data_IF_409660221309
#
_entry.id   IF_409660221309
#
_cell.length_a   1.000
_cell.length_b   1.000
_cell.length_c   1.000
_cell.angle_alpha   90.00
_cell.angle_beta   90.00
_cell.angle_gamma   90.00
#
_symmetry.space_group_name_H-M   'P 1'
#
loop_
_entity.id
_entity.type
_entity.pdbx_description
1 polymer ?
#
# COMPACT_ATOMS: atom_id res chain seq x y z
N UNK A 1 3.87 -24.19 -2.90
CA UNK A 1 2.59 -23.52 -2.35
C UNK A 1 1.23 -24.12 -3.58
N UNK A 2 0.40 -24.55 -2.16
CA UNK A 2 -0.91 -24.69 -3.18
C UNK A 2 -1.33 -23.80 -3.63
N UNK A 3 -2.27 -24.08 -5.06
CA UNK A 3 -2.86 -23.45 -5.74
C UNK A 3 -4.50 -22.66 -5.13
N UNK A 4 -4.73 -23.00 -3.62
CA UNK A 4 -5.46 -22.35 -2.95
C UNK A 4 -4.96 -20.82 -2.41
N UNK A 5 -3.24 -21.15 -1.53
CA UNK A 5 -2.87 -20.13 -0.88
C UNK A 5 -2.45 -18.73 -1.92
N UNK A 6 -2.26 -18.99 -3.42
CA UNK A 6 -2.00 -18.27 -4.12
C UNK A 6 -3.17 -17.47 -4.34
N UNK A 7 -4.42 -18.17 -4.36
CA UNK A 7 -5.57 -17.56 -4.74
C UNK A 7 -5.98 -16.61 -3.65
N UNK A 8 -5.59 -16.86 -2.25
CA UNK A 8 -5.96 -16.33 -1.13
C UNK A 8 -4.78 -14.78 -0.90
N UNK A 9 -3.88 -15.22 -1.28
CA UNK A 9 -2.45 -14.30 -1.26
C UNK A 9 -2.68 -12.96 -2.30
N UNK A 10 -3.55 -13.38 -3.27
CA UNK A 10 -4.18 -12.09 -4.46
C UNK A 10 -5.35 -11.93 -3.79
N UNK A 11 -6.13 -12.29 -3.46
CA UNK A 11 -7.71 -11.83 -2.88
C UNK A 11 -7.17 -10.67 -1.66
N UNK A 12 -5.93 -11.30 -0.68
CA UNK A 12 -5.70 -10.20 0.57
C UNK A 12 -4.79 -9.36 -0.12
N UNK A 13 -3.99 -9.31 -0.71
CA UNK A 13 -3.10 -7.82 -1.66
C UNK A 13 -4.26 -6.94 -2.15
N UNK A 14 -5.27 -7.51 -3.13
CA UNK A 14 -6.56 -6.88 -3.93
C UNK A 14 -7.48 -5.59 -2.22
N UNK A 15 -7.75 -6.63 -1.29
CA UNK A 15 -8.72 -6.00 -0.61
C UNK A 15 -7.55 -4.84 0.18
N UNK A 16 -6.33 -5.22 0.46
CA UNK A 16 -5.42 -4.60 1.36
C UNK A 16 -5.00 -3.37 0.24
N UNK A 17 -4.78 -3.16 -0.96
CA UNK A 17 -4.70 -2.00 -1.63
C UNK A 17 -5.81 -1.46 -1.88
N UNK A 18 -7.31 -2.01 -1.83
CA UNK A 18 -8.62 -1.36 -1.52
C UNK A 18 -8.59 -0.83 -1.01
N UNK A 19 -8.29 -0.88 0.32
CA UNK A 19 -8.32 -0.28 1.95
C UNK A 19 -7.38 1.27 1.55
N UNK A 20 -6.27 0.60 1.53
CA UNK A 20 -5.49 1.67 1.43
C UNK A 20 -5.40 2.60 0.14
N UNK A 21 -5.70 2.75 -0.70
CA UNK A 21 -6.39 3.47 -2.01
C UNK A 21 -7.89 4.20 -0.86
N UNK A 22 -8.85 3.20 -0.60
CA UNK A 22 -9.79 4.21 0.44
C UNK A 22 -9.58 4.97 1.08
N UNK A 23 -8.44 4.55 2.01
CA UNK A 23 -7.69 5.76 3.16
C UNK A 23 -7.10 6.74 2.75
N UNK A 24 -6.76 6.93 1.41
CA UNK A 24 -6.54 8.03 0.70
C UNK A 24 -7.28 9.42 0.30
N UNK A 25 -8.79 8.47 0.04
CA UNK A 25 -9.69 9.31 -0.40
C UNK A 25 -10.65 9.99 0.50
N UNK A 26 -10.34 9.27 1.70
CA UNK A 26 -11.22 9.40 3.19
C UNK A 26 -10.99 10.33 3.70
N UNK A 27 -9.36 10.75 3.69
CA UNK A 27 -8.68 11.36 4.39
C UNK A 27 -8.87 12.91 3.40
N UNK A 28 -8.28 12.79 2.68
CA UNK A 28 -8.61 13.65 1.50
C UNK A 28 -10.30 14.68 1.53
N UNK A 29 -11.16 13.95 1.42
CA UNK A 29 -12.54 14.11 1.85
C UNK A 29 -12.41 15.18 3.38
N UNK A 30 -11.86 14.31 4.08
CA UNK A 30 -11.91 15.13 5.53
C UNK A 30 -11.20 16.13 5.54
N UNK A 31 -10.21 16.33 4.81
CA UNK A 31 -9.82 17.67 4.61
C UNK A 31 -10.13 18.36 3.43
N UNK A 32 -11.41 18.05 3.11
CA UNK A 32 -12.22 19.52 2.36
C UNK A 32 -11.56 19.28 0.65
N UNK A 33 -11.49 17.88 0.44
CA UNK A 33 -11.29 17.50 -1.18
C UNK A 33 -12.43 16.34 -1.27
N UNK A 34 -13.26 16.68 -1.53
CA UNK A 34 -14.25 15.46 -2.32
C UNK A 34 -13.90 14.97 -3.95
N UNK A 35 -12.86 15.48 -4.26
CA UNK A 35 -13.32 14.34 -5.91
C UNK A 35 -12.99 13.37 -5.34
N UNK A 36 -12.34 12.53 -4.90
CA UNK A 36 -12.36 10.80 -4.66
C UNK A 36 -14.15 10.60 -4.97
N UNK A 37 -14.70 11.23 -3.97
CA UNK A 37 -15.74 11.12 -3.45
C UNK A 37 -17.52 11.16 -4.83
N UNK A 38 -16.47 12.52 -5.55
CA UNK A 38 -17.25 12.90 -6.35
C UNK A 38 -17.04 11.78 -7.74
N UNK A 39 -16.04 11.29 -7.73
CA UNK A 39 -15.32 10.50 -8.74
C UNK A 39 -15.93 9.10 -8.83
N UNK A 40 -17.38 8.88 -7.53
CA UNK A 40 -17.43 7.35 -7.03
C UNK A 40 -16.42 6.57 -6.80
N UNK A 41 -15.14 6.46 -6.30
CA UNK A 41 -13.66 5.79 -5.54
C UNK A 41 -13.76 5.76 -4.41
N UNK A 42 -14.39 6.40 -3.79
CA UNK A 42 -14.77 6.60 -1.83
C UNK A 42 -15.68 5.41 -1.84
N UNK A 43 -15.10 4.40 -1.77
CA UNK A 43 -15.85 2.88 -1.72
C UNK A 43 -14.59 0.89 -1.73
N UNK A 44 -14.92 0.82 -1.14
CA UNK A 44 -14.27 -0.72 -0.78
C UNK A 44 -15.18 -1.67 -2.19
N UNK A 45 -15.54 -1.23 -2.64
CA UNK A 45 -16.20 -2.20 -4.50
C UNK A 45 -14.41 -2.31 -5.06
N UNK A 46 -14.24 -3.00 -5.54
CA UNK A 46 -12.39 -3.19 -5.70
C UNK A 46 -12.82 -3.09 -7.61
N UNK A 47 -14.19 -3.30 -7.96
CA UNK A 47 -14.12 -2.40 -9.43
C UNK A 47 -13.89 -1.36 -9.97
N UNK A 48 -14.14 -0.51 -9.21
CA UNK A 48 -13.40 1.04 -9.34
C UNK A 48 -11.86 1.12 -9.41
N UNK A 49 -11.08 0.56 -8.73
CA UNK A 49 -10.04 0.24 -8.02
C UNK A 49 -9.07 -0.49 -9.23
N UNK A 50 -10.01 -1.81 -9.73
CA UNK A 50 -9.31 -2.23 -10.86
C UNK A 50 -8.47 -1.50 -11.80
N UNK A 51 -7.39 -1.89 -12.20
CA UNK A 51 -6.69 -0.87 -13.53
C UNK A 51 -6.12 -2.39 -14.46
N UNK A 52 -6.64 -2.17 -15.77
CA UNK A 52 -6.30 -3.17 -16.13
C UNK A 52 -5.15 -3.47 -16.55
N UNK A 53 -4.54 -2.66 -17.06
CA UNK A 53 -2.47 -3.09 -17.03
C UNK A 53 -2.34 -3.43 -15.70
N UNK A 54 -2.11 -2.72 -14.94
CA UNK A 54 -1.54 -2.80 -13.43
C UNK A 54 -2.12 -4.26 -12.44
N UNK A 55 -3.50 -4.40 -12.56
CA UNK A 55 -4.27 -4.88 -11.81
C UNK A 55 -4.56 -6.44 -12.49
N UNK A 56 -4.36 -6.44 -13.22
CA UNK A 56 -4.91 -7.71 -14.15
C UNK A 56 -3.52 -8.18 -15.78
N UNK A 57 -3.37 -7.68 -16.67
CA UNK A 57 -2.58 -7.98 -17.04
C UNK A 57 -0.86 -8.21 -16.79
N UNK A 58 -0.94 -7.23 -16.32
CA UNK A 58 1.15 -7.57 -15.90
C UNK A 58 1.03 -9.09 -14.53
N UNK A 59 0.18 -8.60 -13.78
CA UNK A 59 0.20 -10.17 -12.73
C UNK A 59 0.40 -11.46 -13.78
N UNK A 60 -0.67 -11.17 -14.75
CA UNK A 60 -1.15 -12.54 -15.39
C UNK A 60 0.37 -13.03 -16.34
N UNK A 61 1.28 -11.52 -16.94
CA UNK A 61 2.09 -11.62 -17.47
C UNK A 61 3.43 -12.34 -16.61
N UNK A 62 3.45 -12.16 -15.70
CA UNK A 62 4.80 -12.06 -14.72
C UNK A 62 4.38 -13.96 -14.38
N UNK A 63 3.23 -14.38 -14.14
CA UNK A 63 2.86 -15.42 -14.02
C UNK A 63 2.92 -16.42 -14.86
N UNK A 64 2.82 -16.08 -16.02
CA UNK A 64 2.92 -16.87 -17.95
C UNK A 64 3.97 -16.88 -17.82
N UNK A 65 5.01 -15.47 -17.22
CA UNK A 65 6.61 -15.80 -17.87
C UNK A 65 7.19 -16.69 -16.72
N UNK A 66 6.57 -16.83 -15.44
CA UNK A 66 7.52 -17.34 -14.30
C UNK A 66 8.72 -16.83 -14.06
N UNK A 67 8.99 -15.54 -13.86
CA UNK A 67 9.76 -14.48 -13.05
C UNK A 67 9.78 -15.20 -11.61
N UNK A 68 8.74 -15.83 -10.96
CA UNK A 68 9.36 -15.96 -9.55
C UNK A 68 8.75 -14.61 -8.86
N UNK A 69 7.96 -13.92 -8.93
CA UNK A 69 7.13 -12.46 -8.16
C UNK A 69 6.36 -12.49 -8.89
N UNK A 70 4.72 -11.66 -8.80
CA UNK A 70 4.18 -10.68 -9.26
C UNK A 70 4.25 -9.92 -8.43
N UNK A 71 3.60 -8.74 -9.50
CA UNK A 71 3.90 -7.29 -9.06
C UNK A 71 2.70 -6.72 -9.72
N UNK A 72 1.99 -5.66 -8.95
CA UNK A 72 0.95 -5.20 -9.50
C UNK A 72 0.46 -4.02 -8.97
N UNK A 73 -0.44 -3.09 -9.56
CA UNK A 73 -1.07 -1.97 -8.81
C UNK A 73 -2.76 -1.84 -9.03
N UNK A 74 -3.39 -1.42 -7.90
CA UNK A 74 -4.50 -0.67 -8.20
C UNK A 74 -4.50 1.03 -8.80
N UNK A 75 -5.32 0.86 -9.43
CA UNK A 75 -5.98 2.55 -10.21
C UNK A 75 -5.95 3.73 -8.94
N UNK A 76 -4.81 4.50 -8.88
CA UNK A 76 -4.92 5.84 -7.49
C UNK A 76 -6.11 6.15 -7.54
N UNK A 77 -6.55 6.28 -6.52
CA UNK A 77 -7.85 7.30 -6.16
C UNK A 77 -7.25 8.65 -6.03
N UNK A 78 -8.00 9.63 -6.72
CA UNK A 78 -8.15 11.00 -7.28
C UNK A 78 -7.75 11.79 -6.38
N UNK A 79 -7.17 12.69 -6.24
CA UNK A 79 -7.15 13.94 -4.72
C UNK A 79 -6.65 14.55 -5.81
N UNK A 80 -7.26 16.20 -5.13
CA UNK A 80 -6.80 17.52 -5.46
C UNK A 80 -5.92 18.60 -4.49
N UNK A 81 -5.05 18.81 -4.27
CA UNK A 81 -4.12 19.26 -3.68
C UNK A 81 -4.54 20.69 -3.03
N UNK A 82 -4.54 21.13 -3.96
CA UNK A 82 -5.35 22.66 -3.73
C UNK A 82 -7.02 22.82 -3.18
N UNK A 83 -7.97 21.80 -2.67
CA UNK A 83 -8.85 21.27 -2.12
C UNK A 83 -8.46 21.01 -1.04
N UNK A 84 -7.30 20.37 -0.56
CA UNK A 84 -6.78 20.57 1.03
C UNK A 84 -7.13 22.07 1.55
N UNK A 85 -7.62 21.88 3.07
CA UNK A 85 -7.80 22.72 4.03
C UNK A 85 -6.67 23.09 4.75
N UNK A 86 -5.49 22.22 4.98
CA UNK A 86 -4.16 22.03 5.11
C UNK A 86 -3.30 22.45 3.82
N UNK A 87 -2.51 23.50 3.40
CA UNK A 87 -2.13 23.63 2.20
C UNK A 87 -0.63 23.20 2.49
N UNK A 88 0.21 23.00 3.59
CA UNK A 88 1.39 22.91 3.73
C UNK A 88 1.23 20.87 4.04
N UNK A 89 0.34 20.64 5.14
CA UNK A 89 0.72 19.35 5.38
C UNK A 89 -0.61 18.48 5.27
N UNK A 90 -1.07 19.27 4.22
CA UNK A 90 -2.40 17.85 3.86
C UNK A 90 -2.04 17.30 2.77
N UNK A 91 -1.23 17.17 1.67
CA UNK A 91 -0.90 16.46 0.56
C UNK A 91 -0.16 14.69 1.49
N UNK A 92 0.58 15.36 2.80
CA UNK A 92 1.42 14.18 3.54
C UNK A 92 0.38 13.89 4.37
N UNK A 93 -0.71 14.16 5.01
CA UNK A 93 -1.81 13.50 5.63
C UNK A 93 -2.52 13.02 5.00
N UNK A 94 -3.02 12.88 3.39
CA UNK A 94 -3.38 11.88 2.37
C UNK A 94 -2.73 10.85 2.19
N UNK A 95 -1.33 11.02 1.98
CA UNK A 95 -0.34 10.15 1.69
C UNK A 95 -0.24 9.37 2.61
N UNK A 96 -0.27 9.73 4.19
CA UNK A 96 0.05 8.90 5.43
C UNK A 96 -1.26 7.77 5.59
N UNK A 97 -2.44 8.12 5.30
CA UNK A 97 -3.60 7.80 5.49
C UNK A 97 -3.80 6.00 4.93
N UNK A 98 -2.92 5.90 3.35
CA UNK A 98 -3.21 5.16 3.43
C UNK A 98 -2.18 3.63 4.07
N UNK A 99 -0.69 3.74 3.97
CA UNK A 99 -0.07 3.14 5.33
C UNK A 99 -0.74 2.77 6.29
N UNK A 100 -1.39 3.83 6.70
CA UNK A 100 -1.96 3.90 8.37
C UNK A 100 -3.39 2.91 8.03
N UNK A 101 -3.87 2.87 7.35
CA UNK A 101 -4.69 1.92 6.79
C UNK A 101 -4.25 0.19 6.82
N UNK A 102 -3.31 0.17 6.03
CA UNK A 102 -2.64 -0.95 6.38
C UNK A 102 -2.18 -1.38 7.76
N UNK A 103 -1.57 -1.01 8.49
CA UNK A 103 -1.25 -0.94 9.65
C UNK A 103 -2.28 -1.55 10.65
N UNK A 104 -3.54 -0.62 10.35
CA UNK A 104 -5.10 -1.19 11.11
C UNK A 104 -5.35 -2.58 11.22
N UNK A 105 -5.44 -3.04 9.97
CA UNK A 105 -5.65 -4.17 9.39
C UNK A 105 -4.42 -5.08 9.88
N UNK A 106 -3.33 -4.64 9.88
CA UNK A 106 -2.35 -5.87 10.45
C UNK A 106 -2.13 -5.99 11.70
N UNK A 107 -2.54 -4.81 12.29
CA UNK A 107 -2.58 -4.67 13.95
C UNK A 107 -3.90 -5.73 14.61
N UNK A 108 -4.96 -5.63 13.82
CA UNK A 108 -6.22 -6.29 13.97
C UNK A 108 -6.34 -8.03 13.80
N UNK A 109 -5.37 -8.28 13.01
CA UNK A 109 -5.56 -9.66 12.44
C UNK A 109 -3.93 -10.17 13.24
N UNK A 110 -2.85 -9.66 13.59
CA UNK A 110 -1.92 -9.44 14.71
C UNK A 110 -2.39 -9.31 16.16
N UNK A 111 -2.98 -8.94 16.42
CA UNK A 111 -3.27 -8.94 17.98
C UNK A 111 -4.37 -9.99 18.18
N UNK A 112 -5.37 -10.69 17.06
CA UNK A 112 -6.03 -11.73 16.81
C UNK A 112 -4.90 -13.42 17.02
N UNK A 113 -4.05 -13.15 16.61
CA UNK A 113 -3.02 -14.23 16.73
C UNK A 113 -2.09 -14.45 17.85
N UNK A 114 -2.06 -13.02 18.26
CA UNK A 114 -1.29 -12.99 19.81
C UNK A 114 -1.94 -13.34 20.91
N UNK A 115 -3.38 -13.13 21.09
CA UNK A 115 -4.35 -13.23 22.09
C UNK A 115 -5.37 -14.27 21.78
N UNK A 116 -5.43 -15.13 20.79
CA UNK A 116 -6.68 -15.78 20.52
C UNK A 116 -5.56 -17.05 20.47
N UNK A 117 -6.38 -18.35 21.09
CA UNK A 117 -5.90 -19.71 20.32
C UNK A 117 -6.86 -20.03 19.23
N UNK A 118 -6.46 -19.87 18.16
CA UNK A 118 -7.00 -20.23 16.27
C UNK A 118 -7.61 -21.52 16.70
N UNK A 119 -8.36 -22.31 16.36
CA UNK A 119 -8.97 -23.49 16.09
C UNK A 119 -8.22 -24.29 15.52
N UNK A 120 -7.31 -23.95 13.93
CA UNK A 120 -5.75 -24.82 13.16
C UNK A 120 -5.10 -23.87 13.18
N UNK A 121 -3.94 -24.48 12.93
CA UNK A 121 -3.07 -24.10 12.08
C UNK A 121 -2.72 -23.50 11.01
N UNK A 122 -3.81 -24.05 10.06
CA UNK A 122 -4.00 -23.05 8.83
C UNK A 122 -4.72 -21.95 9.07
N UNK A 123 -5.45 -21.36 9.80
CA UNK A 123 -6.43 -20.42 10.08
C UNK A 123 -5.11 -19.52 10.35
N UNK A 124 -4.50 -19.93 11.55
CA UNK A 124 -3.40 -18.54 11.63
C UNK A 124 -2.21 -18.59 10.72
N UNK A 125 -2.08 -19.67 10.12
CA UNK A 125 -1.08 -19.15 8.91
C UNK A 125 -1.86 -18.15 7.95
N UNK A 126 -3.14 -18.47 7.40
CA UNK A 126 -4.04 -17.32 6.84
C UNK A 126 -3.99 -15.53 7.29
N UNK A 127 -3.98 -15.71 8.55
CA UNK A 127 -3.89 -14.47 9.12
C UNK A 127 -2.75 -14.00 9.44
N UNK A 128 -1.47 -14.66 9.87
CA UNK A 128 -0.77 -14.35 9.47
C UNK A 128 0.03 -13.67 8.26
N UNK A 129 -0.37 -14.43 7.13
CA UNK A 129 -0.26 -13.74 5.56
C UNK A 129 -0.53 -12.24 4.73
N UNK A 130 -2.14 -12.56 6.12
CA UNK A 130 -3.13 -10.87 5.74
C UNK A 130 -2.04 -9.86 6.65
N UNK A 131 -1.58 -10.12 7.74
CA UNK A 131 -0.57 -9.19 8.53
C UNK A 131 0.85 -9.15 7.35
N UNK A 132 1.41 -10.29 7.33
CA UNK A 132 3.06 -10.03 6.32
C UNK A 132 2.43 -8.95 5.29
N UNK A 133 0.90 -9.03 4.23
CA UNK A 133 1.12 -7.98 3.26
C UNK A 133 0.24 -7.20 3.72
N UNK A 134 -0.24 -6.81 4.61
CA UNK A 134 -0.56 -5.26 5.08
C UNK A 134 0.83 -4.75 5.50
N UNK A 135 1.79 -5.43 6.66
CA UNK A 135 3.03 -4.43 6.72
C UNK A 135 3.85 -4.44 5.52
N UNK A 136 3.88 -5.35 4.71
CA UNK A 136 4.69 -4.87 3.19
C UNK A 136 4.15 -3.92 2.64
N UNK A 137 2.68 -3.69 2.38
CA UNK A 137 2.00 -2.75 1.47
C UNK A 137 2.47 -1.34 2.46
N UNK A 138 2.21 -1.46 3.51
CA UNK A 138 2.59 0.05 4.80
C UNK A 138 4.26 0.28 4.43
N UNK A 139 4.64 -0.73 4.90
CA UNK A 139 6.64 -0.67 4.99
C UNK A 139 7.25 0.09 3.14
N UNK A 140 6.64 -0.72 2.33
CA UNK A 140 6.78 -0.40 1.05
C UNK A 140 6.66 1.25 0.50
N UNK A 141 5.04 1.18 0.97
CA UNK A 141 4.83 2.91 0.30
C UNK A 141 4.79 3.84 1.48
N UNK A 142 5.68 3.24 2.55
CA UNK A 142 6.44 4.85 3.42
C UNK A 142 7.98 4.73 3.05
N UNK A 143 8.95 4.05 2.17
CA UNK A 143 9.94 4.56 1.67
C UNK A 143 9.79 6.15 1.12
N UNK A 144 11.16 6.53 1.27
CA UNK A 144 10.54 8.00 0.92
C UNK A 144 11.31 8.41 -0.82
N UNK A 145 10.89 7.57 -1.90
CA UNK A 145 11.19 7.42 -2.71
C UNK A 145 9.57 7.91 -4.41
N UNK A 146 9.96 8.63 -4.67
CA UNK A 146 8.76 9.34 -5.82
C UNK A 146 8.60 7.89 -6.88
N UNK A 147 7.27 7.40 -6.61
CA UNK A 147 5.67 7.56 -6.58
C UNK A 147 5.31 7.47 -5.10
N UNK A 148 6.12 6.69 -4.57
CA UNK A 148 5.76 6.08 -2.97
C UNK A 148 5.21 7.19 -2.15
N UNK A 149 3.88 7.01 -1.59
CA UNK A 149 3.61 7.69 -0.66
C UNK A 149 4.85 8.44 0.40
N UNK A 150 5.80 7.43 1.16
CA UNK A 150 6.50 8.06 1.89
C UNK A 150 7.14 9.24 0.82
N UNK A 151 7.60 9.38 -0.13
CA UNK A 151 7.80 10.62 -0.83
C UNK A 151 7.20 12.03 -0.57
N UNK A 152 5.78 11.72 -0.71
CA UNK A 152 4.66 13.02 -0.29
C UNK A 152 4.78 13.35 1.10
N UNK A 153 4.75 11.96 2.05
CA UNK A 153 5.14 12.43 3.41
C UNK A 153 6.18 13.27 3.77
N UNK A 154 7.31 13.27 3.46
CA UNK A 154 8.54 13.74 3.98
C UNK A 154 8.67 15.08 3.01
N UNK A 155 8.02 15.02 2.33
CA UNK A 155 7.96 16.54 1.22
C UNK A 155 7.74 17.99 2.31
N UNK A 156 7.02 17.98 2.61
CA UNK A 156 6.45 19.17 3.54
C UNK A 156 8.09 19.70 4.12
N UNK A 157 8.68 18.42 4.17
CA UNK A 157 9.98 19.16 5.01
C UNK A 157 11.32 19.30 4.47
N UNK A 158 11.30 19.25 3.45
CA UNK A 158 12.59 19.36 2.62
C UNK A 158 12.19 21.01 1.63
N UNK A 159 13.64 21.24 1.15
CA UNK A 159 13.92 22.29 1.45
C UNK A 159 13.25 22.67 -0.56
N UNK A 160 12.56 23.94 -0.33
CA UNK A 160 12.30 23.75 -2.00
C UNK A 160 12.54 23.43 -3.31
N UNK A 161 14.12 23.59 -3.23
CA UNK A 161 14.57 22.70 -4.67
C UNK A 161 14.94 21.35 -4.36
N UNK A 162 14.80 20.51 -3.67
CA UNK A 162 14.66 19.22 -3.38
C UNK A 162 13.13 18.50 -3.64
N UNK A 163 12.29 19.53 -2.78
CA UNK A 163 11.04 19.57 -3.72
C UNK A 163 10.44 18.95 -5.15
N UNK A 164 11.50 20.31 -5.87
CA UNK A 164 11.43 20.24 -6.81
C UNK A 164 11.72 19.15 -8.17
N UNK A 165 13.24 19.10 -7.32
CA UNK A 165 13.84 17.66 -7.73
C UNK A 165 12.92 16.42 -7.75
N UNK A 166 12.45 15.93 -6.27
CA UNK A 166 11.27 14.86 -6.14
C UNK A 166 10.60 14.66 -6.79
N UNK A 167 9.33 16.15 -7.49
CA UNK A 167 8.66 15.59 -8.60
C UNK A 167 9.02 15.86 -10.04
N UNK A 168 9.90 16.07 -10.19
CA UNK A 168 10.74 16.24 -11.63
C UNK A 168 11.07 14.19 -11.56
N UNK A 169 11.49 13.95 -10.80
CA UNK A 169 11.64 12.40 -10.17
C UNK A 169 10.27 11.55 -11.02
N UNK A 170 9.39 11.91 -10.07
CA UNK A 170 7.54 11.21 -10.08
C UNK A 170 7.49 10.79 -11.97
N UNK A 171 8.52 11.77 -12.99
CA UNK A 171 8.21 11.35 -14.08
C UNK A 171 8.78 9.46 -14.61
N UNK A 172 9.85 9.32 -13.66
CA UNK A 172 10.21 8.30 -13.73
C UNK A 172 9.88 7.14 -12.66
N UNK A 173 8.91 7.34 -12.07
CA UNK A 173 8.89 6.74 -10.91
C UNK A 173 8.34 5.40 -10.98
N UNK A 174 7.63 4.57 -11.86
CA UNK A 174 7.86 3.08 -12.32
C UNK A 174 8.87 2.43 -12.51
N UNK A 175 10.34 3.10 -13.13
CA UNK A 175 11.24 2.93 -13.23
C UNK A 175 12.17 2.83 -11.91
N UNK A 176 11.94 3.42 -11.04
CA UNK A 176 12.93 3.90 -9.71
C UNK A 176 12.16 2.94 -8.94
N UNK A 177 10.98 2.58 -8.69
CA UNK A 177 9.80 1.62 -8.13
C UNK A 177 10.45 -0.26 -8.66
N UNK A 178 10.93 -0.08 -9.77
CA UNK A 178 11.60 -1.63 -10.36
C UNK A 178 12.50 -1.89 -9.76
N UNK A 179 13.19 -0.77 -9.87
CA UNK A 179 15.02 -0.78 -9.62
C UNK A 179 14.62 -0.96 -7.66
N UNK A 180 14.08 0.08 -6.97
CA UNK A 180 14.09 -0.39 -5.87
C UNK A 180 13.44 -2.17 -5.56
N UNK A 181 12.95 -2.42 -6.24
CA UNK A 181 12.25 -3.83 -5.96
C UNK A 181 13.26 -4.82 -6.13
N UNK A 182 14.61 -4.31 -7.00
CA UNK A 182 15.23 -5.09 -7.38
C UNK A 182 16.60 -5.18 -6.32
N UNK A 183 16.94 -4.21 -5.93
CA UNK A 183 18.30 -3.85 -5.16
C UNK A 183 17.80 -3.26 -4.11
N UNK A 184 17.07 -2.58 -3.48
CA UNK A 184 16.76 -1.91 -2.73
C UNK A 184 15.68 -2.60 -1.86
N UNK A 185 14.67 -3.76 -1.81
CA UNK A 185 13.66 -4.97 -1.36
C UNK A 185 14.66 -5.74 -0.03
N UNK A 186 15.21 -5.71 -0.07
CA UNK A 186 16.45 -6.38 1.38
C UNK A 186 16.24 -5.95 2.50
N UNK A 187 16.04 -4.28 2.50
CA UNK A 187 16.17 -3.22 3.80
C UNK A 187 15.09 -3.39 3.85
N UNK A 188 13.72 -3.62 3.07
CA UNK A 188 12.32 -3.58 3.88
C UNK A 188 11.98 -4.66 4.63
N UNK A 189 12.33 -5.83 4.34
CA UNK A 189 11.98 -7.18 4.73
C UNK A 189 12.62 -7.55 6.14
N UNK A 190 13.43 -7.09 6.40
CA UNK A 190 14.24 -6.97 8.22
C UNK A 190 13.05 -6.33 8.94
N UNK A 191 12.67 -4.77 8.41
CA UNK A 191 11.23 -4.00 8.96
C UNK A 191 10.31 -4.66 9.04
N UNK A 192 9.59 -5.46 7.88
CA UNK A 192 8.79 -6.29 8.37
C UNK A 192 8.35 -7.17 9.02
N UNK A 193 9.85 -8.26 9.25
CA UNK A 193 9.83 -9.12 10.18
C UNK A 193 10.16 -8.63 11.09
N UNK A 194 10.14 -7.23 11.59
CA UNK A 194 10.44 -6.96 13.02
C UNK A 194 9.42 -6.65 13.15
N UNK A 195 8.58 -5.69 13.02
CA UNK A 195 7.35 -5.36 12.94
C UNK A 195 6.21 -6.54 12.97
N UNK A 196 6.13 -7.35 12.18
CA UNK A 196 5.57 -8.34 12.35
C UNK A 196 5.39 -9.20 13.78
N UNK A 197 6.89 -9.61 14.53
CA UNK A 197 7.31 -10.01 15.27
C UNK A 197 6.84 -9.61 16.66
N UNK A 198 7.12 -8.43 17.06
CA UNK A 198 6.40 -7.04 17.58
C UNK A 198 4.97 -7.00 17.77
N UNK A 199 4.42 -7.30 16.93
CA UNK A 199 2.99 -7.04 16.75
C UNK A 199 1.93 -8.74 17.42
N UNK A 200 2.92 -9.72 16.91
CA UNK A 200 2.00 -10.98 16.75
C UNK A 200 2.94 -11.50 17.74
N UNK A 201 3.90 -11.16 18.48
CA UNK A 201 4.69 -11.58 19.85
C UNK A 201 5.66 -12.68 20.07
N UNK A 202 6.08 -12.66 18.42
CA UNK A 202 6.73 -13.96 18.69
C UNK A 202 8.25 -13.39 18.36
#
# INVERSE_FOLDING_TARGET
>A
MTFQIIIFQIIVLVFSAIIHEYMHGWMADRLGDSTAKDAGRLTLNPIPHLDLFGSILLPAMLVLSNVGFVFGWAKPVPFNPYNLSDKKYGSAKVALAGPFGNLIVALFFGLILRFINLPSQELAMLFAMIVQINLLLMVFNLVPIPPLDGSKVIMPFLPASIQENMIKLEKYGMFIVLLFIMFGFSIVIPIINFLFRVIVGI
#
